data_IF_000742139915
#
_entry.id   IF_000742139915
#
_cell.length_a   1.000
_cell.length_b   1.000
_cell.length_c   1.000
_cell.angle_alpha   90.00
_cell.angle_beta   90.00
_cell.angle_gamma   90.00
#
_symmetry.space_group_name_H-M   'P 1'
#
loop_
_entity.id
_entity.type
_entity.pdbx_description
1 polymer ?
#
# COMPACT_ATOMS: atom_id res chain seq x y z
N UNK A 1 12.17 -26.10 33.67
CA UNK A 1 12.79 -25.12 33.73
C UNK A 1 11.70 -24.56 32.99
N UNK A 2 11.14 -23.26 32.96
CA UNK A 2 9.84 -22.43 31.97
C UNK A 2 10.32 -21.21 31.26
N UNK A 3 11.09 -21.46 30.79
CA UNK A 3 11.12 -20.13 29.56
C UNK A 3 10.52 -19.23 29.77
N UNK A 4 11.02 -17.87 30.34
CA UNK A 4 9.83 -16.62 30.63
C UNK A 4 9.89 -16.24 29.27
N UNK A 5 8.71 -15.74 29.40
CA UNK A 5 7.63 -15.21 28.39
C UNK A 5 8.34 -14.16 27.82
N UNK A 6 8.78 -14.02 26.64
CA UNK A 6 9.32 -12.50 25.85
C UNK A 6 8.09 -11.65 26.06
N UNK A 7 8.14 -10.55 27.67
CA UNK A 7 6.87 -9.36 26.99
C UNK A 7 7.42 -8.61 25.53
N UNK A 8 6.35 -8.80 25.19
CA UNK A 8 6.15 -7.80 23.84
C UNK A 8 6.02 -6.29 24.75
N UNK A 9 6.83 -5.27 24.66
CA UNK A 9 6.23 -3.97 25.14
C UNK A 9 5.39 -3.49 23.78
N UNK A 10 4.19 -3.37 24.21
CA UNK A 10 3.14 -3.10 23.59
C UNK A 10 3.43 -1.59 22.46
N UNK A 11 4.43 -0.93 23.02
CA UNK A 11 4.41 0.70 22.63
C UNK A 11 5.36 0.78 22.57
N UNK A 12 6.21 1.70 21.27
CA UNK A 12 7.79 2.19 21.41
C UNK A 12 7.55 3.68 21.87
N UNK A 13 8.62 4.26 22.69
CA UNK A 13 8.65 5.29 22.77
C UNK A 13 9.03 6.62 21.86
N UNK A 14 9.58 5.64 20.80
CA UNK A 14 9.60 6.01 19.01
C UNK A 14 8.33 6.71 18.25
N UNK A 15 6.81 7.04 18.41
CA UNK A 15 6.14 7.71 18.10
C UNK A 15 5.40 8.98 18.61
N UNK A 16 6.58 9.73 19.18
CA UNK A 16 6.36 10.95 19.51
C UNK A 16 6.19 12.30 18.28
N UNK A 17 5.73 12.81 18.30
CA UNK A 17 5.23 13.95 17.20
C UNK A 17 6.65 14.53 16.84
N UNK A 18 8.02 14.73 17.85
CA UNK A 18 9.07 15.00 18.13
C UNK A 18 10.37 14.43 17.97
N UNK A 19 9.71 12.97 17.51
CA UNK A 19 10.74 12.28 16.46
C UNK A 19 10.27 11.87 14.91
N UNK A 20 11.34 12.68 14.10
CA UNK A 20 10.49 12.20 12.64
C UNK A 20 11.35 11.56 12.21
N UNK A 21 11.23 10.28 12.47
CA UNK A 21 11.36 8.97 11.47
C UNK A 21 12.09 8.96 9.67
N UNK A 22 12.43 8.40 9.47
CA UNK A 22 12.54 8.00 7.69
C UNK A 22 11.69 6.94 7.82
N UNK A 23 11.49 6.42 7.15
CA UNK A 23 10.36 5.66 6.76
C UNK A 23 10.87 4.10 6.58
N UNK A 24 12.18 4.06 6.26
CA UNK A 24 12.77 2.84 6.38
C UNK A 24 13.69 2.83 8.02
N UNK A 25 13.31 3.40 8.84
CA UNK A 25 13.66 3.66 10.31
C UNK A 25 12.05 3.33 11.21
N UNK A 26 11.12 3.35 10.40
CA UNK A 26 9.93 2.73 10.96
C UNK A 26 9.64 0.93 10.06
N UNK A 27 10.68 0.41 9.49
CA UNK A 27 10.93 -0.69 9.47
C UNK A 27 11.84 -0.83 10.25
N UNK A 28 12.66 -0.28 10.97
CA UNK A 28 13.75 -0.61 12.20
C UNK A 28 12.94 -1.27 13.29
N UNK A 29 12.09 -2.97 13.44
CA UNK A 29 12.55 -3.69 14.28
C UNK A 29 12.63 -5.22 13.84
N UNK A 30 13.54 -6.02 13.49
CA UNK A 30 13.41 -7.30 12.72
C UNK A 30 13.55 -6.85 11.18
N UNK A 31 14.87 -7.21 10.99
CA UNK A 31 15.05 -8.53 9.92
C UNK A 31 14.84 -9.64 10.61
N UNK A 32 13.75 -10.28 11.00
CA UNK A 32 13.21 -11.55 11.46
C UNK A 32 13.72 -12.50 11.36
N UNK A 33 15.06 -12.40 11.84
CA UNK A 33 15.72 -14.09 11.85
C UNK A 33 15.08 -15.30 12.24
N UNK A 34 14.25 -14.68 12.36
CA UNK A 34 13.32 -16.10 12.56
C UNK A 34 12.20 -16.38 11.92
N UNK A 35 12.23 -15.85 10.91
CA UNK A 35 11.45 -16.44 9.67
C UNK A 35 11.69 -16.96 8.96
N UNK A 36 11.60 -17.95 9.05
CA UNK A 36 11.86 -19.01 8.52
C UNK A 36 10.91 -20.38 7.91
N UNK A 37 11.19 -20.67 6.95
CA UNK A 37 9.97 -21.46 6.64
C UNK A 37 11.28 -23.17 6.02
N UNK A 38 10.53 -23.99 6.73
CA UNK A 38 10.72 -25.75 6.45
C UNK A 38 9.94 -26.14 5.22
N UNK A 39 10.73 -27.00 4.74
CA UNK A 39 10.39 -27.79 4.01
C UNK A 39 8.80 -28.29 4.28
N UNK A 40 7.59 -28.17 3.83
CA UNK A 40 6.56 -28.79 4.12
C UNK A 40 6.35 -30.25 3.95
N UNK A 41 7.12 -31.25 3.05
CA UNK A 41 7.36 -31.90 2.87
C UNK A 41 8.36 -32.72 2.47
N UNK A 42 9.20 -32.22 3.73
CA UNK A 42 10.36 -33.14 4.09
C UNK A 42 10.28 -33.99 4.68
N UNK A 43 9.85 -35.16 4.42
CA UNK A 43 9.21 -36.39 5.02
C UNK A 43 8.00 -36.97 5.03
N UNK A 44 7.35 -36.28 4.28
CA UNK A 44 6.11 -36.32 3.86
C UNK A 44 5.73 -37.04 2.48
N UNK A 45 4.43 -36.95 1.09
CA UNK A 45 4.13 -37.12 0.26
C UNK A 45 4.48 -35.64 -0.38
N UNK A 46 4.67 -36.27 -1.29
CA UNK A 46 5.57 -34.55 -2.82
C UNK A 46 4.36 -33.91 -3.01
N UNK A 47 4.53 -32.49 -2.71
CA UNK A 47 2.83 -31.91 -3.64
C UNK A 47 2.38 -32.18 -4.95
N UNK A 48 1.28 -31.75 -5.06
CA UNK A 48 1.03 -32.07 -6.40
C UNK A 48 1.30 -31.69 -7.45
N UNK A 49 1.59 -31.99 -9.16
CA UNK A 49 2.40 -31.22 -10.28
C UNK A 49 1.46 -30.29 -10.37
N UNK A 50 0.85 -30.08 -10.29
CA UNK A 50 0.02 -28.88 -10.70
C UNK A 50 -1.57 -28.38 -10.07
N UNK A 51 -1.92 -27.49 -9.61
CA UNK A 51 -3.03 -26.92 -9.31
C UNK A 51 -2.95 -25.55 -8.81
N UNK A 52 -4.46 -24.81 -8.99
CA UNK A 52 -4.80 -23.49 -9.16
C UNK A 52 -5.93 -23.37 -8.71
N UNK A 53 -6.04 -22.13 -7.86
CA UNK A 53 -7.00 -22.28 -7.17
C UNK A 53 -8.55 -21.08 -8.05
N UNK A 54 -9.34 -21.85 -8.19
CA UNK A 54 -10.42 -21.18 -8.91
C UNK A 54 -11.45 -19.76 -8.88
N UNK A 55 -11.75 -19.83 -7.42
CA UNK A 55 -12.53 -19.03 -6.64
C UNK A 55 -11.79 -18.22 -5.46
N UNK A 56 -11.47 -17.61 -5.15
CA UNK A 56 -10.92 -15.74 -4.64
C UNK A 56 -10.74 -14.48 -5.02
N UNK A 57 -10.73 -13.51 -4.44
CA UNK A 57 -10.96 -12.31 -4.71
C UNK A 57 -10.18 -11.46 -5.58
N UNK A 58 -10.28 -11.43 -6.98
CA UNK A 58 -9.15 -10.74 -8.00
C UNK A 58 -9.13 -9.64 -7.78
N UNK A 59 -7.66 -8.83 -7.71
CA UNK A 59 -7.43 -7.50 -8.27
C UNK A 59 -7.88 -6.81 -8.91
N UNK A 60 -8.79 -6.00 -8.60
CA UNK A 60 -9.30 -4.85 -9.34
C UNK A 60 -8.34 -3.84 -10.22
N UNK A 61 -8.39 -3.57 -11.36
CA UNK A 61 -6.91 -2.25 -11.96
C UNK A 61 -7.48 -0.92 -11.94
N UNK A 62 -8.53 -1.07 -10.72
CA UNK A 62 -8.97 0.34 -10.23
C UNK A 62 -8.72 0.58 -8.90
N UNK A 63 -8.02 -0.55 -8.03
CA UNK A 63 -8.16 -0.96 -6.75
C UNK A 63 -6.39 0.00 -6.22
N UNK A 64 -6.55 1.29 -5.98
CA UNK A 64 -5.56 2.00 -5.97
C UNK A 64 -4.35 1.64 -4.53
N UNK A 65 -4.60 1.15 -3.87
CA UNK A 65 -3.83 0.48 -2.95
C UNK A 65 -3.93 -0.92 -2.88
N UNK A 66 -3.08 -0.95 -4.23
CA UNK A 66 -3.38 -3.06 -4.73
C UNK A 66 -2.60 -3.74 -3.56
N UNK A 67 -1.80 -3.52 -3.20
CA UNK A 67 -1.12 -4.32 -1.83
C UNK A 67 -1.99 -4.57 -0.65
N UNK A 68 -2.70 -3.82 -0.60
CA UNK A 68 -3.49 -3.98 0.40
C UNK A 68 -5.19 -4.53 0.07
N UNK A 69 -5.30 -4.77 -1.69
CA UNK A 69 -6.27 -5.25 -2.29
C UNK A 69 -6.12 -6.77 -2.18
N UNK A 70 -4.84 -6.94 -2.16
CA UNK A 70 -4.06 -8.50 -2.29
C UNK A 70 -4.10 -9.17 -1.29
N UNK A 71 -4.10 -8.33 0.29
CA UNK A 71 -3.97 -8.73 1.72
C UNK A 71 -5.58 -8.93 1.63
N UNK A 72 -6.45 -8.34 1.28
CA UNK A 72 -7.65 -8.05 1.27
C UNK A 72 -8.62 -9.79 1.08
N UNK A 73 -7.72 -10.43 -0.47
CA UNK A 73 -8.28 -11.41 -0.88
C UNK A 73 -7.85 -12.38 -0.24
N UNK A 74 -6.33 -12.43 0.63
CA UNK A 74 -6.14 -13.68 1.34
C UNK A 74 -6.89 -13.81 2.32
N UNK A 75 -7.01 -12.32 2.88
CA UNK A 75 -8.24 -12.52 4.29
C UNK A 75 -9.74 -13.07 3.90
N UNK A 76 -10.02 -13.14 2.77
CA UNK A 76 -11.50 -13.78 2.64
C UNK A 76 -11.23 -15.28 2.31
N UNK A 77 -9.77 -15.44 1.77
CA UNK A 77 -9.80 -17.13 1.84
C UNK A 77 -9.31 -17.38 3.55
N UNK A 78 -9.20 -16.79 4.08
CA UNK A 78 -9.28 -17.16 5.38
C UNK A 78 -10.32 -16.94 6.44
N UNK A 79 -11.65 -16.39 5.60
CA UNK A 79 -12.66 -16.15 6.22
C UNK A 79 -13.19 -15.24 6.79
N UNK A 80 -12.55 -14.13 6.07
CA UNK A 80 -12.65 -12.48 6.93
C UNK A 80 -14.14 -12.33 5.72
N UNK A 81 -15.32 -11.68 6.64
CA UNK A 81 -16.19 -10.64 5.97
C UNK A 81 -15.70 -9.73 5.57
N UNK A 82 -14.60 -9.15 5.64
CA UNK A 82 -14.30 -8.02 5.39
C UNK A 82 -13.30 -7.77 3.76
N UNK A 83 -14.54 -7.12 2.84
CA UNK A 83 -13.81 -7.34 1.73
C UNK A 83 -14.19 -5.67 0.99
N UNK A 84 -13.12 -5.22 1.92
CA UNK A 84 -12.97 -3.28 1.25
C UNK A 84 -11.17 -3.96 1.94
N UNK A 85 -10.98 -3.39 1.03
CA UNK A 85 -9.12 -3.13 0.97
C UNK A 85 -8.90 -1.76 1.86
N UNK A 86 -10.04 -0.93 1.98
CA UNK A 86 -9.09 0.31 2.42
C UNK A 86 -9.27 0.03 3.82
N UNK A 87 -10.33 -0.89 4.19
CA UNK A 87 -10.04 -2.07 6.14
C UNK A 87 -8.30 -1.83 5.82
N UNK A 88 -7.83 -2.40 5.01
CA UNK A 88 -6.06 -2.56 5.16
C UNK A 88 -5.43 -1.49 5.35
N UNK A 89 -5.75 -0.68 4.19
CA UNK A 89 -5.05 0.73 3.97
C UNK A 89 -4.65 1.39 5.49
N UNK A 90 -5.79 0.97 6.66
CA UNK A 90 -5.62 1.58 7.92
C UNK A 90 -4.52 1.13 8.94
N UNK A 91 -3.92 -0.33 8.79
CA UNK A 91 -2.89 -0.99 9.26
C UNK A 91 -1.46 -0.92 8.31
N UNK A 92 -1.65 -0.90 7.22
CA UNK A 92 -0.31 -0.52 6.45
C UNK A 92 -0.21 1.13 6.35
N UNK A 93 -0.39 2.06 6.77
CA UNK A 93 -0.93 3.14 6.84
C UNK A 93 -0.98 4.20 5.31
N UNK A 94 -1.25 3.44 4.10
CA UNK A 94 -2.06 4.40 2.87
C UNK A 94 -2.31 5.19 3.60
N UNK A 95 -4.12 5.06 4.35
CA UNK A 95 -4.88 6.14 4.68
C UNK A 95 -4.15 7.49 5.08
N UNK A 96 -3.48 6.81 5.58
CA UNK A 96 -2.77 8.23 6.96
C UNK A 96 -1.57 8.92 6.15
N UNK A 97 -0.67 8.87 5.08
CA UNK A 97 0.29 8.98 4.05
C UNK A 97 -0.44 9.78 3.23
N UNK A 98 0.38 11.06 3.44
CA UNK A 98 -0.02 12.16 2.42
C UNK A 98 1.48 12.15 1.53
N UNK A 99 1.58 11.92 0.43
CA UNK A 99 3.05 11.82 -0.45
C UNK A 99 2.67 13.15 -1.78
N UNK A 100 4.59 13.69 -1.44
CA UNK A 100 3.97 14.32 -2.85
C UNK A 100 5.61 14.25 -3.36
N UNK A 101 6.12 14.50 -4.80
CA UNK A 101 7.66 14.72 -5.56
C UNK A 101 8.09 15.76 -4.06
N UNK A 102 9.28 15.42 -3.75
CA UNK A 102 10.61 16.29 -2.79
C UNK A 102 10.83 17.42 -3.45
N UNK A 103 10.38 17.65 -4.67
CA UNK A 103 11.00 18.95 -5.11
C UNK A 103 9.62 19.13 -6.49
N UNK A 104 9.75 20.75 -6.14
CA UNK A 104 9.04 21.20 -7.04
C UNK A 104 8.64 21.23 -8.24
N UNK A 105 7.58 20.96 -9.09
CA UNK A 105 7.80 20.72 -10.28
C UNK A 105 7.95 18.77 -11.15
N UNK A 106 7.93 18.40 -9.77
CA UNK A 106 8.26 16.49 -10.06
C UNK A 106 9.52 16.55 -11.29
N UNK A 107 10.26 17.24 -11.05
CA UNK A 107 11.54 17.08 -12.13
C UNK A 107 12.09 15.46 -12.50
N UNK A 108 11.66 14.75 -11.72
CA UNK A 108 12.24 13.13 -11.35
C UNK A 108 10.84 12.29 -11.59
N UNK A 109 9.86 12.90 -12.44
CA UNK A 109 8.70 12.29 -13.05
C UNK A 109 8.32 11.49 -11.79
N UNK A 110 8.70 11.22 -10.72
CA UNK A 110 7.80 10.26 -9.51
C UNK A 110 6.09 10.10 -9.71
N UNK A 111 6.12 9.23 -9.42
CA UNK A 111 4.77 8.36 -9.65
C UNK A 111 4.16 8.83 -8.01
N UNK A 112 2.71 9.24 -8.09
CA UNK A 112 2.17 9.51 -6.81
C UNK A 112 0.91 9.09 -6.70
N UNK A 113 0.30 8.22 -7.39
CA UNK A 113 -0.29 7.78 -7.93
C UNK A 113 -1.45 6.80 -6.87
N UNK A 114 -0.76 6.55 -5.86
CA UNK A 114 -1.13 4.93 -5.09
C UNK A 114 -0.52 5.61 -3.62
N UNK A 115 -0.51 4.72 -2.72
CA UNK A 115 -0.40 4.70 -1.36
C UNK A 115 1.45 4.39 -1.15
N UNK A 116 1.68 4.66 0.29
CA UNK A 116 2.98 4.57 0.59
C UNK A 116 3.61 3.11 0.55
N UNK A 117 2.77 2.08 0.57
CA UNK A 117 3.22 1.12 0.42
C UNK A 117 3.27 0.35 -1.38
N UNK A 118 2.90 1.67 -2.71
CA UNK A 118 3.25 1.52 -3.72
C UNK A 118 4.54 1.60 -4.49
N UNK A 119 5.57 2.89 -3.41
CA UNK A 119 6.43 3.27 -3.46
C UNK A 119 7.76 2.87 -2.46
N UNK A 120 7.74 2.44 -1.05
CA UNK A 120 8.36 2.01 0.04
C UNK A 120 8.09 0.71 0.42
N UNK A 121 8.98 -0.28 -0.12
CA UNK A 121 9.15 -1.83 0.50
C UNK A 121 9.03 -1.38 2.00
N UNK A 122 8.29 -2.10 2.65
CA UNK A 122 8.27 -2.10 4.22
C UNK A 122 7.59 -3.69 4.50
N UNK A 123 8.08 -4.67 4.45
CA UNK A 123 7.44 -5.67 4.75
C UNK A 123 6.49 -6.07 5.90
N UNK A 124 6.63 -5.03 7.41
CA UNK A 124 6.18 -4.54 8.54
C UNK A 124 4.72 -4.35 8.23
N UNK A 125 4.74 -3.69 7.93
CA UNK A 125 3.07 -3.11 6.99
C UNK A 125 2.24 -4.28 6.56
N UNK A 126 2.72 -5.33 5.88
CA UNK A 126 1.91 -6.15 5.54
C UNK A 126 1.54 -6.98 6.68
N UNK A 127 2.47 -7.32 7.71
CA UNK A 127 2.18 -8.34 8.93
C UNK A 127 1.97 -7.40 9.65
N UNK A 128 1.36 -6.58 9.88
CA UNK A 128 0.32 -5.73 10.86
C UNK A 128 -0.86 -5.59 9.91
N UNK A 129 -1.38 -5.89 8.95
CA UNK A 129 -2.20 -5.90 8.38
C UNK A 129 -3.26 -7.82 8.40
N UNK A 130 -1.99 -8.51 8.46
CA UNK A 130 -2.47 -9.53 8.96
C UNK A 130 -2.68 -9.95 10.01
N UNK A 131 -2.10 -9.36 11.14
CA UNK A 131 -2.36 -9.27 13.10
C UNK A 131 -3.74 -8.65 12.86
N UNK A 132 -4.38 -7.95 11.88
CA UNK A 132 -5.64 -7.28 12.00
C UNK A 132 -6.47 -8.31 11.34
N UNK A 133 -6.68 -9.09 11.52
CA UNK A 133 -7.40 -10.24 10.77
C UNK A 133 -7.37 -11.30 11.53
N UNK A 134 -5.99 -11.66 12.38
CA UNK A 134 -6.00 -12.55 13.48
C UNK A 134 -4.83 -13.77 13.15
N UNK A 135 -4.40 -13.15 12.04
CA UNK A 135 -3.25 -14.50 11.83
C UNK A 135 -2.15 -13.46 12.04
N UNK A 136 -0.82 -14.59 11.98
CA UNK A 136 0.79 -13.83 12.25
C UNK A 136 0.84 -14.23 10.44
N UNK A 137 2.46 -13.14 10.34
CA UNK A 137 2.67 -13.36 8.35
C UNK A 137 4.20 -14.04 8.59
N UNK A 138 3.98 -14.86 7.56
CA UNK A 138 5.95 -14.89 7.41
C UNK A 138 5.95 -14.28 6.02
N UNK A 139 6.85 -13.87 6.42
CA UNK A 139 7.66 -12.94 5.37
C UNK A 139 8.72 -13.18 4.58
N UNK A 140 9.06 -13.80 3.61
CA UNK A 140 10.96 -14.35 3.22
C UNK A 140 10.96 -13.34 1.93
N UNK A 141 12.47 -12.98 1.91
CA UNK A 141 13.14 -11.81 1.39
C UNK A 141 13.60 -12.69 0.14
N UNK A 142 13.51 -11.57 -0.80
CA UNK A 142 14.24 -12.30 -2.00
C UNK A 142 15.60 -13.12 -1.71
N UNK A 143 16.44 -12.85 -1.16
CA UNK A 143 18.00 -13.41 -0.92
C UNK A 143 17.75 -14.94 0.17
N UNK A 144 16.24 -14.82 1.15
CA UNK A 144 15.86 -16.20 1.10
C UNK A 144 15.56 -17.20 0.60
N UNK A 145 14.47 -16.84 -0.65
CA UNK A 145 14.06 -17.10 -1.21
C UNK A 145 14.80 -18.03 -2.71
N UNK A 146 15.97 -17.11 -2.45
CA UNK A 146 17.21 -17.61 -3.77
C UNK A 146 17.98 -18.49 -2.59
N UNK A 147 17.71 -18.63 -1.70
CA UNK A 147 18.89 -19.17 -0.42
C UNK A 147 18.34 -20.70 -0.56
N UNK A 148 17.15 -20.90 -0.43
CA UNK A 148 16.42 -22.17 -0.77
C UNK A 148 15.17 -22.50 -1.85
N UNK A 149 15.21 -22.22 -2.83
CA UNK A 149 14.27 -21.65 -3.69
C UNK A 149 13.75 -23.31 -3.52
N UNK A 150 13.70 -24.17 -3.70
CA UNK A 150 12.93 -25.68 -3.47
C UNK A 150 11.94 -25.28 -2.37
N UNK A 151 12.80 -25.27 -1.12
CA UNK A 151 11.71 -25.10 0.24
C UNK A 151 10.55 -24.27 -0.29
N UNK A 152 11.03 -22.73 -0.38
CA UNK A 152 10.23 -21.92 -0.75
C UNK A 152 8.85 -22.22 -2.01
N UNK A 153 9.27 -22.79 -3.13
CA UNK A 153 8.03 -23.80 -4.00
C UNK A 153 7.46 -23.97 -3.20
N UNK A 154 8.00 -25.28 -2.50
CA UNK A 154 7.22 -26.30 -2.03
C UNK A 154 6.62 -25.47 -1.09
N UNK A 155 6.58 -24.40 -0.71
CA UNK A 155 5.72 -23.99 0.44
C UNK A 155 4.73 -22.93 -0.42
N UNK A 156 4.80 -22.18 -1.33
CA UNK A 156 3.63 -21.64 -2.40
C UNK A 156 2.94 -23.19 -2.56
N UNK A 157 3.62 -24.26 -2.97
CA UNK A 157 2.79 -25.13 -3.13
C UNK A 157 1.43 -25.63 -2.23
N UNK A 158 1.78 -26.21 -0.99
CA UNK A 158 1.49 -26.12 0.34
C UNK A 158 0.52 -25.27 0.33
N UNK A 159 0.42 -24.10 0.30
CA UNK A 159 -0.55 -23.22 0.35
C UNK A 159 -1.32 -22.80 -0.87
N UNK A 160 -1.41 -23.53 -1.81
CA UNK A 160 -2.44 -23.24 -2.90
C UNK A 160 -2.98 -24.53 -3.04
N UNK A 161 -2.56 -25.58 -2.35
CA UNK A 161 -3.30 -26.78 -2.11
C UNK A 161 -4.39 -26.87 -0.84
N UNK A 162 -3.69 -26.23 -0.33
CA UNK A 162 -4.84 -25.09 1.16
C UNK A 162 -6.02 -24.31 1.29
N UNK A 163 -6.06 -24.30 -0.49
CA UNK A 163 -6.94 -22.62 -1.49
C UNK A 163 -6.62 -21.49 -0.69
N UNK A 164 -5.25 -21.65 -0.16
CA UNK A 164 -4.88 -19.81 -0.10
C UNK A 164 -3.33 -19.77 -0.77
N UNK A 165 -3.54 -18.53 -1.75
CA UNK A 165 -3.42 -17.41 -2.43
C UNK A 165 -1.81 -17.02 -1.56
N UNK A 166 -0.71 -17.25 -2.19
CA UNK A 166 0.60 -16.31 -1.80
C UNK A 166 0.84 -14.77 -1.88
N UNK A 167 0.84 -13.85 -1.43
CA UNK A 167 0.58 -12.75 -1.87
C UNK A 167 2.82 -12.72 -2.10
N UNK A 168 2.65 -11.93 -3.18
CA UNK A 168 3.99 -11.51 -3.31
C UNK A 168 4.23 -9.94 -4.07
N UNK A 169 5.15 -9.21 -3.36
CA UNK A 169 5.12 -7.92 -3.66
C UNK A 169 6.39 -7.46 -4.41
N UNK A 170 6.23 -6.85 -5.42
CA UNK A 170 6.89 -6.76 -6.44
C UNK A 170 7.24 -8.33 -7.31
N UNK A 171 6.59 -8.12 -8.50
CA UNK A 171 6.48 -9.42 -9.35
C UNK A 171 7.45 -9.57 -10.37
N UNK A 172 8.66 -10.10 -10.68
CA UNK A 172 9.67 -10.32 -11.98
C UNK A 172 8.49 -10.62 -12.92
N UNK A 173 9.60 -10.17 -14.29
CA UNK A 173 9.24 -11.00 -15.56
C UNK A 173 8.07 -10.76 -16.30
N UNK A 174 7.46 -9.49 -15.70
CA UNK A 174 6.36 -8.96 -16.19
C UNK A 174 6.23 -8.43 -17.06
N UNK A 175 5.88 -8.53 -18.31
CA UNK A 175 5.38 -7.79 -19.72
C UNK A 175 3.86 -7.13 -20.46
N UNK A 176 3.90 -5.93 -20.25
CA UNK A 176 2.88 -5.47 -20.39
C UNK A 176 2.47 -5.59 -21.87
N UNK A 177 0.70 -5.12 -22.34
CA UNK A 177 0.59 -4.85 -23.49
C UNK A 177 1.54 -3.59 -24.09
N UNK A 178 1.63 -2.67 -23.80
CA UNK A 178 2.87 -1.68 -24.43
C UNK A 178 3.75 -1.97 -24.76
N UNK A 179 4.15 -2.65 -23.96
CA UNK A 179 5.61 -3.39 -24.18
C UNK A 179 6.53 -3.28 -22.92
N UNK A 180 6.20 -2.19 -21.78
CA UNK A 180 6.83 -1.98 -20.58
C UNK A 180 7.18 -3.08 -20.28
N UNK A 181 8.73 -3.87 -19.77
CA UNK A 181 8.68 -4.86 -18.73
C UNK A 181 8.96 -4.07 -17.33
N UNK A 182 8.77 -5.87 -16.83
CA UNK A 182 8.77 -4.40 -15.15
C UNK A 182 9.68 -5.69 -14.04
N UNK A 183 10.42 -5.33 -13.81
CA UNK A 183 11.94 -6.65 -12.59
C UNK A 183 12.11 -6.02 -12.02
N UNK A 184 11.56 -5.61 -10.69
CA UNK A 184 10.19 -6.02 -10.36
C UNK A 184 8.90 -5.45 -10.78
N UNK A 185 7.37 -6.07 -10.95
CA UNK A 185 6.77 -5.18 -11.19
C UNK A 185 6.32 -4.41 -9.25
N UNK A 186 6.15 -2.90 -9.34
CA UNK A 186 6.08 -2.23 -7.98
C UNK A 186 4.74 -3.16 -7.05
N UNK A 187 3.96 -3.09 -7.85
CA UNK A 187 2.39 -3.63 -7.19
C UNK A 187 2.53 -5.17 -6.41
N UNK A 188 1.89 -5.22 -5.60
CA UNK A 188 1.30 -6.62 -4.89
C UNK A 188 0.65 -7.21 -5.85
N UNK A 189 0.55 -8.76 -5.92
CA UNK A 189 0.39 -10.01 -6.71
C UNK A 189 -0.45 -10.81 -6.01
N UNK A 190 -0.86 -11.58 -6.40
CA UNK A 190 -1.45 -13.04 -5.70
C UNK A 190 -0.67 -14.15 -6.81
N UNK A 191 -0.18 -15.10 -6.08
CA UNK A 191 0.20 -16.65 -6.65
C UNK A 191 -1.02 -17.31 -6.05
N UNK A 192 -1.74 -17.74 -7.06
CA UNK A 192 -2.69 -18.56 -6.87
C UNK A 192 -2.75 -19.95 -7.66
N UNK A 193 -1.22 -20.09 -8.67
CA UNK A 193 -1.44 -21.65 -8.66
C UNK A 193 0.11 -21.44 -9.04
N UNK A 194 0.18 -22.74 -9.65
CA UNK A 194 1.96 -23.38 -9.86
C UNK A 194 1.40 -24.88 -11.03
N UNK A 195 2.63 -24.98 -11.53
CA UNK A 195 2.74 -25.96 -12.77
C UNK A 195 4.11 -27.11 -11.83
N UNK A 196 4.63 -28.35 -12.65
CA UNK A 196 5.51 -29.03 -12.50
C UNK A 196 6.93 -28.44 -13.31
N UNK A 197 6.74 -27.30 -13.73
CA UNK A 197 8.17 -26.39 -14.21
C UNK A 197 8.37 -25.38 -13.52
N UNK A 198 8.04 -25.22 -11.90
CA UNK A 198 8.21 -23.95 -11.31
C UNK A 198 7.38 -22.89 -12.05
N UNK A 199 6.60 -23.26 -12.64
CA UNK A 199 5.44 -21.52 -13.75
C UNK A 199 4.71 -21.34 -12.24
N UNK A 200 4.28 -20.35 -11.63
CA UNK A 200 3.28 -19.54 -11.34
C UNK A 200 2.39 -18.79 -11.86
N UNK A 201 1.22 -19.10 -11.72
CA UNK A 201 0.08 -18.39 -12.03
C UNK A 201 -0.16 -17.46 -11.19
N UNK A 202 -0.38 -16.57 -11.73
CA UNK A 202 -0.19 -14.84 -10.49
C UNK A 202 -1.28 -14.24 -11.21
N UNK A 203 -2.27 -13.58 -10.48
CA UNK A 203 -3.21 -12.64 -10.47
C UNK A 203 -2.48 -11.09 -10.25
N UNK A 204 -2.07 -10.76 -11.60
CA UNK A 204 -1.49 -9.17 -11.50
C UNK A 204 -2.44 -8.11 -11.90
N UNK A 205 -2.14 -7.11 -11.02
CA UNK A 205 -2.36 -6.09 -11.12
C UNK A 205 -3.25 -5.68 -12.14
N UNK A 206 -1.60 -5.20 -13.43
CA UNK A 206 -2.29 -4.51 -14.46
C UNK A 206 -3.76 -5.20 -15.22
N UNK A 207 -3.61 -6.48 -15.10
CA UNK A 207 -5.67 -7.31 -15.18
C UNK A 207 -5.34 -7.43 -17.02
N UNK A 208 -6.47 -8.26 -17.61
CA UNK A 208 -6.51 -8.24 -18.99
C UNK A 208 -6.15 -7.00 -19.82
N UNK A 209 -6.59 -5.76 -19.42
CA UNK A 209 -7.17 -4.43 -20.07
C UNK A 209 -5.10 -4.13 -20.50
N UNK A 210 -4.78 -4.30 -19.65
CA UNK A 210 -2.66 -3.82 -19.79
C UNK A 210 -2.28 -4.87 -19.64
N UNK A 211 -2.34 -5.94 -19.90
CA UNK A 211 -1.00 -7.47 -20.10
C UNK A 211 -1.54 -7.79 -21.60
N UNK A 212 -1.02 -8.75 -22.42
CA UNK A 212 -0.84 -8.66 -23.74
C UNK A 212 -2.49 -9.99 -23.94
N UNK A 213 -2.68 -10.05 -24.66
CA UNK A 213 -4.18 -10.16 -24.98
C UNK A 213 -4.06 -12.04 -24.95
N UNK A 214 -5.00 -12.28 -24.92
CA UNK A 214 -4.53 -13.86 -24.20
C UNK A 214 -3.92 -14.33 -22.88
N UNK A 215 -3.42 -12.98 -22.07
CA UNK A 215 -2.24 -13.73 -21.69
C UNK A 215 -2.71 -13.93 -20.37
N UNK A 216 -3.96 -13.78 -19.72
CA UNK A 216 -4.73 -14.14 -18.33
C UNK A 216 -5.69 -15.26 -18.78
N UNK A 217 -5.58 -15.73 -18.08
CA UNK A 217 -6.74 -17.10 -18.23
C UNK A 217 -8.24 -16.61 -17.73
N UNK A 218 -9.15 -17.61 -17.75
CA UNK A 218 -10.43 -17.80 -16.81
C UNK A 218 -10.64 -17.48 -15.81
N UNK A 219 -9.74 -17.60 -15.04
CA UNK A 219 -9.61 -17.24 -13.40
C UNK A 219 -8.59 -15.86 -13.15
N UNK A 220 -8.01 -15.46 -14.14
CA UNK A 220 -7.66 -14.01 -13.76
C UNK A 220 -5.98 -14.66 -14.02
N UNK A 221 -5.33 -15.63 -13.55
CA UNK A 221 -4.16 -15.35 -13.77
C UNK A 221 -3.04 -15.27 -15.31
N UNK A 222 -2.21 -14.94 -14.91
CA UNK A 222 -1.45 -15.35 -15.94
C UNK A 222 -0.16 -15.91 -15.67
N UNK A 223 0.59 -16.61 -16.59
CA UNK A 223 1.52 -17.74 -16.35
C UNK A 223 3.19 -16.46 -16.88
N UNK A 224 3.75 -17.07 -15.08
CA UNK A 224 5.14 -16.68 -15.18
C UNK A 224 6.07 -17.10 -14.96
N UNK A 225 7.39 -16.99 -15.28
CA UNK A 225 8.44 -17.91 -15.41
C UNK A 225 9.48 -17.00 -14.64
N UNK A 226 10.31 -17.96 -14.00
CA UNK A 226 11.43 -16.64 -12.70
C UNK A 226 10.90 -15.35 -12.41
N UNK A 227 9.88 -14.88 -11.98
CA UNK A 227 9.31 -14.16 -11.35
C UNK A 227 9.69 -13.66 -10.39
N UNK A 228 10.19 -15.14 -9.33
CA UNK A 228 10.83 -15.30 -7.86
C UNK A 228 12.22 -14.56 -8.02
N UNK A 229 12.64 -14.28 -9.12
CA UNK A 229 14.26 -14.26 -9.38
C UNK A 229 14.05 -12.44 -8.44
N UNK A 230 13.19 -11.56 -8.93
CA UNK A 230 13.56 -10.61 -8.60
C UNK A 230 12.26 -10.34 -7.76
N UNK A 231 11.66 -11.03 -6.83
CA UNK A 231 10.44 -10.40 -6.23
C UNK A 231 10.82 -9.78 -4.87
N UNK A 232 10.32 -8.55 -4.87
CA UNK A 232 10.66 -7.93 -3.32
C UNK A 232 10.35 -8.87 -1.93
N UNK A 233 9.63 -10.00 -1.93
CA UNK A 233 9.48 -11.18 -1.41
C UNK A 233 8.17 -11.60 -0.89
N UNK A 234 7.92 -12.32 -0.15
CA UNK A 234 6.48 -13.59 -0.38
C UNK A 234 5.97 -13.21 1.15
N UNK A 235 4.55 -12.79 1.19
CA UNK A 235 3.91 -12.86 2.63
C UNK A 235 2.96 -14.37 2.53
N UNK A 236 3.00 -15.09 3.36
CA UNK A 236 2.33 -16.74 3.55
C UNK A 236 2.22 -16.83 4.98
N UNK A 237 0.27 -17.04 4.76
CA UNK A 237 -0.24 -16.77 6.67
C UNK A 237 0.57 -17.96 7.46
N UNK A 238 0.47 -17.74 8.31
CA UNK A 238 1.06 -18.05 9.58
C UNK A 238 0.26 -18.70 10.63
N UNK A 239 0.31 -18.73 11.87
CA UNK A 239 -0.45 -19.55 12.80
C UNK A 239 -1.71 -18.62 13.08
N UNK A 240 -2.87 -19.15 13.14
CA UNK A 240 -3.85 -18.35 13.65
C UNK A 240 -3.33 -17.43 15.38
N UNK A 241 -4.03 -16.34 15.37
CA UNK A 241 -3.68 -15.62 16.92
C UNK A 241 -4.16 -16.47 17.68
N UNK A 242 -3.88 -16.86 19.22
CA UNK A 242 -4.28 -17.62 20.61
C UNK A 242 -5.54 -15.80 20.80
N UNK A 243 -4.92 -15.07 20.97
CA UNK A 243 -5.42 -13.84 21.55
C UNK A 243 -5.58 -12.73 20.57
N UNK A 244 -6.74 -12.37 20.00
CA UNK A 244 -5.95 -11.12 19.40
C UNK A 244 -7.83 -10.41 19.31
N UNK A 245 -7.11 -8.64 20.13
CA UNK A 245 -7.85 -7.77 20.98
C UNK A 245 -7.76 -6.96 19.29
N UNK A 246 -9.26 -6.59 18.75
CA UNK A 246 -9.29 -5.40 17.93
C UNK A 246 -9.14 -4.16 18.27
N UNK A 247 -9.47 -4.09 19.32
CA UNK A 247 -9.69 -2.56 20.40
C UNK A 247 -8.03 -2.17 20.25
N UNK A 248 -7.34 -3.07 20.84
CA UNK A 248 -5.79 -2.92 20.86
C UNK A 248 -5.03 -2.55 19.53
N UNK A 249 -5.56 -3.55 18.40
CA UNK A 249 -5.18 -3.14 17.17
C UNK A 249 -5.34 -1.61 16.33
N UNK A 250 -6.98 -1.34 16.75
CA UNK A 250 -6.76 0.49 16.29
C UNK A 250 -6.00 1.05 17.31
N UNK A 251 -6.21 0.79 18.28
CA UNK A 251 -5.70 1.81 19.25
C UNK A 251 -3.77 1.74 18.74
N UNK A 252 -3.49 0.79 17.94
CA UNK A 252 -1.70 0.87 17.51
C UNK A 252 -1.88 1.43 16.43
N UNK A 253 -3.06 1.38 16.26
CA UNK A 253 -2.63 1.73 14.45
C UNK A 253 -2.87 3.26 14.34
N UNK A 254 -3.83 4.07 15.89
CA UNK A 254 -4.26 5.33 15.51
C UNK A 254 -2.87 5.72 16.35
N UNK A 255 -1.85 5.06 16.72
CA UNK A 255 -0.82 5.76 17.54
C UNK A 255 0.55 5.75 16.70
N UNK A 256 0.32 4.98 15.10
CA UNK A 256 1.04 5.26 14.22
C UNK A 256 1.21 6.17 13.44
N UNK A 257 -0.34 6.92 13.90
CA UNK A 257 -0.48 8.07 12.73
C UNK A 257 0.84 9.35 12.49
N UNK A 258 1.28 9.91 13.66
CA UNK A 258 2.41 10.80 14.01
C UNK A 258 2.98 10.81 13.39
N UNK A 259 3.85 9.32 13.32
CA UNK A 259 5.24 8.86 12.37
C UNK A 259 4.93 9.44 10.87
N UNK A 260 3.73 8.61 10.53
CA UNK A 260 3.43 8.80 8.73
C UNK A 260 3.38 10.43 8.28
N UNK A 261 2.80 10.81 9.53
CA UNK A 261 2.41 12.95 8.96
C UNK A 261 3.96 13.12 9.30
N UNK A 262 4.64 12.84 9.61
CA UNK A 262 6.03 12.97 9.79
C UNK A 262 7.41 12.67 9.44
N UNK A 263 7.29 12.04 8.50
CA UNK A 263 8.01 10.98 7.73
C UNK A 263 8.96 11.97 7.03
N UNK A 264 10.14 12.28 7.08
CA UNK A 264 11.35 12.66 6.25
C UNK A 264 11.62 12.46 4.78
N UNK A 265 11.63 13.52 4.16
CA UNK A 265 12.29 13.06 2.62
C UNK A 265 12.68 11.76 2.61
N UNK A 266 12.39 10.98 1.65
CA UNK A 266 12.71 9.68 1.31
C UNK A 266 12.92 9.06 -0.34
N UNK A 267 14.02 8.49 -0.58
CA UNK A 267 13.87 8.02 -1.64
C UNK A 267 13.42 6.98 -1.52
N UNK A 268 12.69 6.25 -2.95
CA UNK A 268 11.83 5.28 -3.28
C UNK A 268 12.85 4.37 -3.82
N UNK A 269 12.24 3.10 -3.92
CA UNK A 269 12.99 2.19 -4.45
C UNK A 269 12.64 1.94 -5.91
N UNK A 270 11.64 2.77 -6.35
CA UNK A 270 11.34 3.24 -7.58
C UNK A 270 12.30 4.36 -8.47
N UNK A 271 13.53 4.69 -7.82
CA UNK A 271 13.83 5.82 -8.00
C UNK A 271 13.03 6.98 -7.46
N UNK A 272 14.03 8.44 -7.38
CA UNK A 272 13.85 9.49 -7.41
C UNK A 272 12.72 10.31 -5.64
N UNK A 273 12.67 11.01 -5.29
CA UNK A 273 12.12 11.21 -3.44
C UNK A 273 10.95 12.14 -3.26
N UNK A 274 10.52 11.49 -2.22
CA UNK A 274 9.19 11.79 -1.55
C UNK A 274 9.25 12.63 -0.40
N UNK A 275 8.18 13.82 -0.65
CA UNK A 275 8.04 14.25 0.85
C UNK A 275 6.91 14.09 1.20
N UNK A 276 6.45 14.22 2.85
CA UNK A 276 5.18 13.72 2.87
C UNK A 276 4.08 14.78 3.74
N UNK A 277 3.05 14.28 4.27
CA UNK A 277 2.57 15.30 5.60
C UNK A 277 2.46 16.66 4.82
N UNK A 278 2.38 17.71 5.58
CA UNK A 278 2.34 19.07 5.22
C UNK A 278 3.47 19.46 4.57
N UNK A 279 4.52 19.19 4.01
CA UNK A 279 5.63 19.20 3.53
C UNK A 279 5.17 19.26 1.89
N UNK A 280 4.74 17.78 1.59
CA UNK A 280 3.89 17.54 0.61
C UNK A 280 2.63 17.99 -0.15
N UNK A 281 1.84 18.43 0.70
CA UNK A 281 1.44 19.54 0.24
C UNK A 281 1.59 20.99 -0.32
N UNK A 282 2.25 21.50 0.47
CA UNK A 282 2.92 22.45 0.40
C UNK A 282 4.18 22.82 -0.81
N UNK A 283 5.10 21.85 -1.08
CA UNK A 283 5.20 21.93 -2.28
C UNK A 283 4.24 21.66 -3.56
N UNK A 284 3.22 20.21 -3.36
CA UNK A 284 2.12 20.10 -4.51
C UNK A 284 1.57 22.00 -4.53
N UNK A 285 1.36 22.52 -3.72
CA UNK A 285 0.54 23.72 -4.06
C UNK A 285 1.58 24.58 -4.74
N UNK A 286 2.54 24.84 -4.08
CA UNK A 286 3.48 25.60 -4.99
C UNK A 286 3.82 25.50 -6.50
N UNK A 287 3.94 24.14 -6.75
CA UNK A 287 3.94 23.57 -7.91
C UNK A 287 3.03 24.16 -9.01
N UNK A 288 1.74 24.03 -8.20
CA UNK A 288 0.41 24.38 -8.86
C UNK A 288 0.40 25.91 -9.51
N UNK A 289 1.07 26.58 -8.17
CA UNK A 289 0.61 28.35 -8.84
C UNK A 289 2.07 28.91 -9.45
N UNK A 290 2.76 27.77 -10.06
CA UNK A 290 4.82 28.07 -10.61
C UNK A 290 3.84 28.10 -12.18
N UNK A 291 3.63 28.82 -13.19
CA UNK A 291 2.91 29.16 -14.42
C UNK A 291 4.03 28.14 -15.50
N UNK A 292 5.02 28.72 -14.88
CA UNK A 292 5.86 28.03 -15.88
C UNK A 292 5.85 26.13 -16.74
N UNK A 293 4.75 25.56 -15.82
CA UNK A 293 4.67 24.18 -16.04
C UNK A 293 3.39 24.03 -16.71
N UNK A 294 2.81 24.88 -16.95
CA UNK A 294 1.16 24.86 -17.45
C UNK A 294 1.28 25.85 -18.82
N UNK A 295 2.01 27.02 -18.54
CA UNK A 295 2.03 27.83 -19.74
C UNK A 295 2.62 27.54 -21.12
N UNK A 296 1.75 27.71 -22.37
CA UNK A 296 2.75 27.58 -23.74
C UNK A 296 2.43 26.31 -24.12
N UNK A 297 1.34 25.54 -22.86
CA UNK A 297 0.96 23.43 -23.26
C UNK A 297 -0.01 23.59 -24.49
N UNK A 298 -0.03 22.66 -25.06
CA UNK A 298 -1.21 22.05 -25.72
C UNK A 298 -1.77 21.23 -24.87
N UNK A 299 -3.33 20.98 -25.18
CA UNK A 299 -4.16 20.19 -24.29
C UNK A 299 -3.62 18.65 -24.28
N UNK A 300 -3.21 17.79 -25.11
CA UNK A 300 -2.47 17.00 -24.63
C UNK A 300 -1.52 17.57 -23.99
N UNK A 301 -0.24 18.05 -24.20
CA UNK A 301 0.76 17.75 -23.37
C UNK A 301 0.10 18.23 -21.57
N UNK A 302 -0.79 19.59 -21.74
CA UNK A 302 -1.14 19.47 -20.52
C UNK A 302 -1.86 18.27 -19.44
N UNK A 303 -2.51 17.18 -20.70
CA UNK A 303 -3.33 16.54 -20.04
C UNK A 303 -2.01 15.58 -19.14
N UNK A 304 -0.75 14.92 -19.89
CA UNK A 304 0.44 14.34 -19.12
C UNK A 304 1.15 15.31 -17.95
N UNK A 305 0.99 16.47 -18.21
CA UNK A 305 1.49 17.37 -17.31
C UNK A 305 0.34 17.28 -15.50
N UNK A 306 -0.88 17.07 -16.13
CA UNK A 306 -2.06 17.77 -15.43
C UNK A 306 -2.13 16.44 -14.41
N UNK A 307 -1.39 14.94 -14.83
CA UNK A 307 -1.64 13.81 -14.58
C UNK A 307 -0.44 13.53 -13.55
N UNK A 308 0.66 14.13 -14.08
CA UNK A 308 2.04 13.96 -13.30
C UNK A 308 1.99 14.82 -12.13
N UNK A 309 1.40 16.22 -12.27
CA UNK A 309 1.63 17.06 -11.40
C UNK A 309 0.84 16.98 -10.40
N UNK A 310 -0.63 16.63 -11.00
CA UNK A 310 -1.53 16.91 -9.99
C UNK A 310 -2.69 15.56 -9.84
N UNK A 311 -3.40 14.97 -10.83
CA UNK A 311 -3.93 14.10 -10.92
C UNK A 311 -3.81 12.51 -9.89
N UNK A 312 -2.07 11.92 -10.22
CA UNK A 312 -1.80 11.05 -9.94
C UNK A 312 -1.61 11.47 -8.19
N UNK A 313 -1.06 12.68 -7.27
CA UNK A 313 -1.08 12.71 -6.05
C UNK A 313 -2.67 12.78 -5.75
N UNK A 314 -3.34 13.45 -6.43
CA UNK A 314 -5.14 13.36 -6.14
C UNK A 314 -5.41 12.03 -5.51
N UNK A 315 -5.45 11.24 -6.64
CA UNK A 315 -5.85 10.00 -6.54
C UNK A 315 -5.48 9.31 -5.20
N UNK A 316 -4.30 9.58 -4.87
CA UNK A 316 -4.01 8.92 -3.46
C UNK A 316 -4.93 9.45 -2.13
N UNK A 317 -4.75 10.79 -2.37
CA UNK A 317 -6.02 11.63 -1.83
C UNK A 317 -7.13 11.00 -1.53
N UNK A 318 -7.59 10.94 -2.70
CA UNK A 318 -9.19 10.66 -2.98
C UNK A 318 -9.34 9.22 -2.86
N UNK A 319 -8.46 8.34 -2.84
CA UNK A 319 -8.71 7.05 -2.59
C UNK A 319 -8.93 6.98 -1.11
N UNK A 320 -8.33 7.62 -0.22
CA UNK A 320 -8.34 7.69 1.44
C UNK A 320 -9.80 7.30 2.01
N UNK A 321 -9.96 6.76 2.64
CA UNK A 321 -11.05 6.60 3.45
C UNK A 321 -11.04 6.53 4.96
N UNK A 322 -9.58 7.11 5.33
CA UNK A 322 -9.40 7.78 6.90
C UNK A 322 -10.76 8.01 7.77
N UNK A 323 -11.61 8.81 7.23
CA UNK A 323 -12.44 9.19 7.58
C UNK A 323 -13.61 8.44 8.60
N UNK A 324 -13.64 7.33 7.15
CA UNK A 324 -14.87 5.92 7.23
C UNK A 324 -13.89 5.25 8.55
N UNK A 325 -12.88 5.21 8.34
CA UNK A 325 -11.81 4.25 9.59
C UNK A 325 -12.20 5.00 10.71
N UNK A 326 -12.29 6.00 11.13
CA UNK A 326 -12.43 6.62 12.60
C UNK A 326 -13.61 6.89 12.84
N UNK A 327 -14.86 6.65 11.68
CA UNK A 327 -16.21 7.11 12.10
C UNK A 327 -16.70 5.64 12.62
N UNK A 328 -16.17 4.23 11.98
CA UNK A 328 -16.53 3.02 12.44
C UNK A 328 -15.82 3.02 13.79
N UNK A 329 -14.44 3.07 13.82
CA UNK A 329 -14.19 2.64 15.27
C UNK A 329 -14.67 3.77 16.20
N UNK A 330 -14.89 4.71 16.39
CA UNK A 330 -16.12 5.67 17.14
C UNK A 330 -17.26 5.22 17.66
N UNK A 331 -17.77 4.60 16.50
CA UNK A 331 -19.15 4.18 16.53
C UNK A 331 -19.00 2.52 17.52
N UNK A 332 -17.48 1.77 17.36
CA UNK A 332 -17.68 0.46 17.86
C UNK A 332 -17.19 0.75 19.12
N UNK A 333 -16.16 1.62 19.40
CA UNK A 333 -15.35 2.46 20.56
C UNK A 333 -14.93 3.30 20.92
N UNK A 334 -16.55 4.25 21.32
CA UNK A 334 -16.58 5.40 21.79
C UNK A 334 -15.09 5.66 23.35
N UNK A 335 -14.73 4.61 24.05
CA UNK A 335 -14.44 5.23 24.88
C UNK A 335 -12.70 5.46 24.59
N UNK A 336 -12.51 4.60 23.19
CA UNK A 336 -11.63 5.36 22.27
C UNK A 336 -11.22 6.37 22.27
N UNK A 337 -10.49 7.38 23.20
CA UNK A 337 -11.05 9.02 23.22
C UNK A 337 -10.68 9.66 21.77
N UNK A 338 -8.95 9.21 21.67
CA UNK A 338 -8.12 9.58 20.72
C UNK A 338 -8.72 9.50 19.43
N UNK A 339 -9.69 8.16 19.04
CA UNK A 339 -10.21 7.83 17.62
C UNK A 339 -11.26 9.16 17.78
N UNK A 340 -12.12 9.44 18.94
CA UNK A 340 -13.15 10.60 18.70
C UNK A 340 -12.18 11.82 18.89
N UNK A 341 -11.43 12.29 19.32
CA UNK A 341 -10.48 13.61 18.91
C UNK A 341 -10.56 13.85 17.18
N UNK A 342 -9.75 12.59 16.85
CA UNK A 342 -9.11 12.52 15.62
C UNK A 342 -10.41 12.67 13.81
N UNK A 343 -11.51 12.07 14.77
CA UNK A 343 -12.65 11.98 13.55
C UNK A 343 -13.27 13.44 12.95
N UNK A 344 -13.06 14.72 13.86
CA UNK A 344 -13.61 15.72 12.79
C UNK A 344 -12.31 16.42 12.40
N UNK A 345 -11.22 16.14 12.59
CA UNK A 345 -10.03 16.40 11.49
C UNK A 345 -9.96 15.70 10.26
N UNK A 346 -10.50 14.27 10.50
CA UNK A 346 -10.28 13.63 9.40
C UNK A 346 -11.58 13.91 8.37
N UNK A 347 -12.54 14.37 9.13
CA UNK A 347 -13.96 14.88 8.24
C UNK A 347 -13.42 16.16 7.58
N UNK A 348 -12.62 17.14 8.32
CA UNK A 348 -11.82 18.70 7.37
C UNK A 348 -11.17 17.63 6.20
N UNK A 349 -10.25 16.58 6.12
CA UNK A 349 -9.14 16.50 4.54
C UNK A 349 -10.76 15.91 3.84
N UNK A 350 -11.71 14.97 4.30
CA UNK A 350 -12.54 14.49 3.62
C UNK A 350 -13.33 15.65 2.87
N UNK A 351 -13.24 16.72 3.63
CA UNK A 351 -14.40 17.73 2.80
C UNK A 351 -13.56 18.69 1.97
N UNK A 352 -11.85 18.86 2.56
CA UNK A 352 -11.37 19.69 1.61
C UNK A 352 -11.44 18.80 0.28
N UNK A 353 -10.37 17.35 0.40
CA UNK A 353 -11.22 16.46 -0.99
C UNK A 353 -11.72 16.74 -1.79
N UNK A 354 -13.18 16.74 -1.02
CA UNK A 354 -14.58 17.01 -2.15
C UNK A 354 -14.55 18.40 -2.54
N UNK A 355 -13.90 19.50 -1.91
CA UNK A 355 -14.05 20.98 -2.48
C UNK A 355 -12.77 20.42 -3.77
N UNK A 356 -11.52 20.12 -3.38
CA UNK A 356 -10.84 19.99 -5.05
C UNK A 356 -12.11 19.02 -6.25
N UNK A 357 -12.35 18.39 -5.51
CA UNK A 357 -13.60 17.57 -6.40
C UNK A 357 -14.18 17.96 -7.52
N UNK A 358 -14.83 19.15 -6.41
CA UNK A 358 -16.48 20.09 -6.91
C UNK A 358 -15.55 21.12 -7.54
N UNK A 359 -14.13 21.31 -7.56
CA UNK A 359 -13.51 22.52 -8.70
C UNK A 359 -13.58 21.45 -10.11
N UNK A 360 -13.07 20.61 -10.17
CA UNK A 360 -12.72 19.31 -10.81
C UNK A 360 -14.06 19.23 -11.69
N UNK A 361 -14.81 18.94 -11.20
CA UNK A 361 -16.04 18.83 -11.81
C UNK A 361 -16.42 17.41 -12.08
N UNK A 362 -14.87 16.17 -12.48
CA UNK A 362 -14.60 15.22 -12.17
C UNK A 362 -13.08 14.67 -12.35
N UNK A 363 -12.65 13.51 -12.02
CA UNK A 363 -11.08 13.25 -12.08
C UNK A 363 -10.56 13.77 -12.46
N UNK A 364 -10.05 14.21 -13.80
CA UNK A 364 -9.86 15.44 -14.57
C UNK A 364 -10.09 16.58 -14.51
N UNK A 365 -9.15 17.83 -14.04
CA UNK A 365 -9.77 18.82 -14.46
C UNK A 365 -9.93 19.40 -15.52
N UNK A 366 -11.24 20.10 -16.07
CA UNK A 366 -11.19 20.46 -17.79
C UNK A 366 -9.71 21.35 -18.11
N UNK A 367 -9.36 21.09 -19.15
CA UNK A 367 -7.86 21.71 -19.54
C UNK A 367 -7.98 23.00 -19.97
N UNK A 368 -8.93 23.46 -20.36
CA UNK A 368 -9.41 25.01 -20.78
C UNK A 368 -8.83 25.79 -18.98
N UNK A 369 -9.77 25.40 -17.98
CA UNK A 369 -9.61 25.93 -16.64
C UNK A 369 -8.38 25.29 -15.94
N UNK A 370 -7.89 24.12 -16.45
CA UNK A 370 -6.37 23.86 -15.52
C UNK A 370 -5.47 24.50 -16.16
N UNK A 371 -5.71 25.13 -17.01
CA UNK A 371 -4.32 26.30 -18.13
C UNK A 371 -4.47 27.41 -17.07
N UNK A 372 -5.29 27.82 -16.14
CA UNK A 372 -5.00 29.46 -16.01
C UNK A 372 -4.88 28.99 -14.57
N UNK A 373 -3.91 30.86 -14.36
CA UNK A 373 -3.18 30.26 -12.95
C UNK A 373 -4.55 30.48 -11.60
N UNK A 374 -5.40 31.52 -12.13
CA UNK A 374 -6.14 31.01 -11.16
C UNK A 374 -7.23 29.87 -10.57
N UNK A 375 -7.39 28.97 -11.61
CA UNK A 375 -8.30 27.83 -10.90
C UNK A 375 -6.86 27.05 -10.28
N UNK A 376 -5.65 26.94 -10.87
CA UNK A 376 -5.04 26.26 -9.68
C UNK A 376 -4.46 27.01 -8.46
N UNK A 377 -4.46 28.45 -8.39
CA UNK A 377 -4.56 29.26 -7.07
C UNK A 377 -5.46 28.34 -6.37
N UNK A 378 -7.11 27.95 -6.78
CA UNK A 378 -7.76 27.89 -5.94
C UNK A 378 -7.21 26.68 -5.62
N UNK A 379 -7.01 25.65 -5.94
CA UNK A 379 -6.90 23.98 -5.54
C UNK A 379 -5.40 24.01 -4.58
N UNK A 380 -4.24 24.69 -4.91
CA UNK A 380 -3.59 25.31 -3.60
C UNK A 380 -3.36 25.82 -2.58
N UNK A 381 -4.68 26.70 -2.31
CA UNK A 381 -5.16 27.48 -1.21
C UNK A 381 -5.68 26.21 -0.39
N UNK A 382 -7.04 25.13 -1.07
CA UNK A 382 -7.28 24.15 -0.43
C UNK A 382 -6.03 23.21 -0.23
N UNK A 383 -5.08 23.16 -1.08
CA UNK A 383 -4.11 22.16 -0.48
C UNK A 383 -3.26 22.52 0.74
N UNK A 384 -2.77 23.85 0.96
CA UNK A 384 -2.13 24.43 1.98
C UNK A 384 -2.98 23.77 3.11
N UNK A 385 -4.68 24.64 3.07
CA UNK A 385 -5.38 23.77 4.29
C UNK A 385 -5.30 22.41 4.74
N UNK A 386 -5.51 21.57 3.79
CA UNK A 386 -5.17 19.93 4.29
C UNK A 386 -3.94 19.90 4.97
N UNK A 387 -2.54 20.87 4.17
CA UNK A 387 -1.70 20.70 5.03
C UNK A 387 -1.46 21.02 6.53
N UNK A 388 -2.70 22.00 6.85
CA UNK A 388 -2.66 22.46 8.05
C UNK A 388 -3.17 21.91 9.12
N UNK A 389 -3.96 21.11 8.43
CA UNK A 389 -5.06 19.91 9.11
C UNK A 389 -3.81 18.40 9.50
N UNK A 390 -2.95 18.45 8.94
CA UNK A 390 -1.70 17.72 9.60
C UNK A 390 -0.89 18.00 10.60
N UNK A 391 -0.50 19.29 10.70
CA UNK A 391 -0.42 19.92 12.30
C UNK A 391 -1.56 19.73 12.96
N UNK A 392 -2.81 19.88 12.89
CA UNK A 392 -3.85 20.06 13.35
C UNK A 392 -4.18 18.25 13.99
N UNK A 393 -3.64 17.44 13.21
CA UNK A 393 -3.82 16.20 13.69
C UNK A 393 -2.76 16.09 14.50
N UNK A 394 -1.24 16.24 14.37
CA UNK A 394 -0.32 16.20 15.26
C UNK A 394 -0.18 16.41 16.82
N UNK A 395 -0.63 17.64 17.06
CA UNK A 395 -1.12 18.26 18.01
C UNK A 395 -2.02 18.17 18.94
N UNK A 396 -3.35 17.32 18.49
CA UNK A 396 -3.78 16.15 18.91
C UNK A 396 -2.68 14.85 20.01
N UNK A 397 -2.17 14.76 19.37
CA UNK A 397 -0.86 13.86 20.22
C UNK A 397 -0.02 14.41 20.87
N UNK A 398 0.33 15.76 21.10
CA UNK A 398 0.92 16.48 22.07
C UNK A 398 0.25 16.78 23.05
N UNK A 399 -0.64 16.58 23.11
CA UNK A 399 -1.67 16.93 24.61
C UNK A 399 -1.81 15.82 25.21
#
# INVERSE_FOLDING_TARGET
MSEPAKKINPTPESYSPKVKPSILSMAQYAAFSSDTISDPFSGGEPPHTTNKIQDYRRLGNWENYFLCSAICSVGKKLGSDIDDFHFYANFTGDNFTYLYAAEKGNPNNVQCDSGVTNYFFVPQFVKKAYTAIGYDCIYLSNSQIKKDFRAVMNAIKASIDKGIPVLAWGMGNVTTRSGNYYDPLPEGCLIGGYDENDVLYVNLYPGPERLPEGSVDEYGYSTITKGLDTTNGLFFVGEKLKQFDMQQVYKSTIESIPAFLTLLPSESYLGGKYAFGKKAFEIWADTLVTDLYFENKTDDELGGICWNLHCAPYCCVCTSSAYDFFKGVVEQYPDLTMAVRLLPLYKKMQDYRQEIWNLHGDFFPPMGKFRTHEFRAQIAEILRKMGSVCDEILNVFEI
#
